data_IF_309101359997
#
_entry.id   IF_309101359997
#
_cell.length_a   1.000
_cell.length_b   1.000
_cell.length_c   1.000
_cell.angle_alpha   90.00
_cell.angle_beta   90.00
_cell.angle_gamma   90.00
#
_symmetry.space_group_name_H-M   'P 1'
#
loop_
_entity.id
_entity.type
_entity.pdbx_description
1 polymer ?
#
# COMPACT_ATOMS: atom_id res chain seq x y z
N UNK A 1 68.15 -26.36 -1.87
CA UNK A 1 67.14 -25.30 -1.62
C UNK A 1 66.45 -25.94 -0.81
N UNK A 2 66.10 -24.87 0.19
CA UNK A 2 64.73 -25.06 0.76
C UNK A 2 63.51 -23.60 -0.06
N UNK A 3 62.45 -23.54 0.97
CA UNK A 3 61.39 -24.17 1.62
C UNK A 3 59.91 -25.03 1.30
N UNK A 4 59.28 -25.46 1.83
CA UNK A 4 58.31 -25.47 2.35
C UNK A 4 56.91 -24.27 0.92
N UNK A 5 55.73 -24.95 0.41
CA UNK A 5 54.79 -23.89 0.37
C UNK A 5 53.84 -24.09 1.21
N UNK A 6 53.30 -23.05 1.58
CA UNK A 6 52.18 -22.95 2.80
C UNK A 6 51.02 -22.85 1.82
N UNK A 7 49.66 -23.43 1.99
CA UNK A 7 48.34 -23.32 2.27
C UNK A 7 47.57 -22.12 2.39
N UNK A 8 46.87 -21.74 1.35
CA UNK A 8 45.65 -21.03 1.99
C UNK A 8 44.05 -21.95 1.99
N UNK A 9 43.90 -21.22 3.34
CA UNK A 9 42.58 -22.23 3.07
C UNK A 9 41.45 -21.40 2.45
N UNK A 10 40.18 -22.55 2.07
CA UNK A 10 38.90 -21.78 1.63
C UNK A 10 38.36 -20.93 2.64
N UNK A 11 38.10 -19.95 1.55
CA UNK A 11 37.08 -19.25 2.43
C UNK A 11 35.15 -19.64 2.77
N UNK A 12 34.76 -20.11 3.69
CA UNK A 12 33.85 -20.72 3.95
C UNK A 12 32.80 -19.56 3.54
N UNK A 13 32.33 -19.85 2.15
CA UNK A 13 31.01 -19.51 1.71
C UNK A 13 29.87 -19.30 3.00
N UNK A 14 29.50 -18.46 3.71
CA UNK A 14 28.11 -18.16 4.47
C UNK A 14 27.54 -18.09 3.66
N UNK A 15 26.50 -18.73 2.87
CA UNK A 15 25.50 -18.87 2.21
C UNK A 15 24.27 -18.29 3.05
N UNK A 16 24.14 -16.82 3.34
CA UNK A 16 23.04 -16.08 4.06
C UNK A 16 21.88 -16.90 3.20
N UNK A 17 21.27 -17.34 4.41
CA UNK A 17 20.14 -17.57 3.88
C UNK A 17 19.29 -16.41 3.69
N UNK A 18 18.36 -16.82 2.25
CA UNK A 18 17.88 -15.93 1.95
C UNK A 18 16.09 -15.84 2.69
N UNK A 19 16.13 -15.20 3.30
CA UNK A 19 14.70 -14.83 4.58
C UNK A 19 13.16 -14.72 2.66
N UNK A 20 12.70 -15.61 2.90
CA UNK A 20 11.64 -15.14 2.25
C UNK A 20 10.98 -13.98 2.93
N UNK A 21 11.18 -12.59 2.22
CA UNK A 21 10.97 -11.54 3.13
C UNK A 21 9.38 -11.58 2.78
N UNK A 22 8.55 -11.45 3.91
CA UNK A 22 7.54 -10.92 3.97
C UNK A 22 6.66 -9.88 2.66
N UNK A 23 5.93 -9.88 2.15
CA UNK A 23 5.05 -8.68 1.15
C UNK A 23 5.38 -7.94 2.21
N UNK A 24 5.55 -6.62 1.58
CA UNK A 24 6.01 -5.10 2.11
C UNK A 24 4.78 -4.58 2.03
N UNK A 25 4.70 -4.46 3.99
CA UNK A 25 3.25 -3.68 4.33
C UNK A 25 3.34 -2.38 5.50
N UNK A 26 2.27 -1.85 5.14
CA UNK A 26 2.33 -0.61 5.82
C UNK A 26 0.88 0.13 6.85
N UNK A 27 1.08 0.66 7.46
CA UNK A 27 -0.89 1.35 7.88
C UNK A 27 -0.09 2.57 7.60
N UNK A 28 -0.96 3.35 7.12
CA UNK A 28 -1.26 4.72 7.01
C UNK A 28 -2.73 5.40 7.67
N UNK A 29 -2.04 6.25 8.18
CA UNK A 29 -3.79 6.97 9.38
C UNK A 29 -3.26 8.49 8.75
N UNK A 30 -4.65 8.68 8.10
CA UNK A 30 -5.17 10.10 7.75
C UNK A 30 -6.50 10.83 8.70
N UNK A 31 -5.84 11.86 9.11
CA UNK A 31 -7.25 12.53 10.01
C UNK A 31 -7.75 13.82 9.18
N UNK A 32 -9.01 13.87 9.00
CA UNK A 32 -9.44 14.62 8.20
C UNK A 32 -10.45 15.67 9.03
N UNK A 33 -9.33 16.98 9.09
CA UNK A 33 -10.03 18.01 10.46
C UNK A 33 -11.63 18.60 9.40
N UNK A 34 -12.41 19.42 10.31
CA UNK A 34 -13.76 19.61 9.88
C UNK A 34 -14.36 18.51 8.54
N UNK A 35 -14.60 17.33 8.50
CA UNK A 35 -15.36 16.44 7.57
C UNK A 35 -16.64 16.89 7.18
N UNK A 36 -17.54 17.55 8.48
CA UNK A 36 -18.29 17.70 8.07
C UNK A 36 -18.96 19.31 7.26
N UNK A 37 -17.36 20.00 7.16
CA UNK A 37 -17.74 21.00 6.29
C UNK A 37 -17.33 20.50 4.87
N UNK A 38 -16.59 19.70 4.81
CA UNK A 38 -16.17 19.38 3.02
C UNK A 38 -17.44 19.58 2.33
N UNK A 39 -17.43 19.80 1.19
CA UNK A 39 -18.16 20.03 0.19
C UNK A 39 -17.83 19.66 -1.61
N UNK A 40 -16.07 19.07 -1.43
CA UNK A 40 -15.37 18.57 -2.51
C UNK A 40 -16.29 17.22 -2.77
N UNK A 41 -16.43 17.10 -3.94
CA UNK A 41 -16.59 15.47 -5.04
C UNK A 41 -15.94 14.63 -3.99
N UNK A 42 -14.45 14.81 -4.65
CA UNK A 42 -13.71 13.81 -3.63
C UNK A 42 -12.55 14.63 -2.87
N UNK A 43 -11.83 14.27 -1.93
CA UNK A 43 -10.67 14.63 -1.50
C UNK A 43 -9.71 13.12 -1.58
N UNK A 44 -8.24 13.68 -1.32
CA UNK A 44 -7.30 12.91 -1.41
C UNK A 44 -6.58 12.94 0.22
N UNK A 45 -5.85 11.79 0.50
CA UNK A 45 -5.10 12.05 1.39
C UNK A 45 -3.56 12.52 0.72
N UNK A 46 -2.99 12.47 1.84
CA UNK A 46 -1.20 13.08 1.29
C UNK A 46 -0.60 11.52 0.19
N UNK A 47 0.42 11.71 -0.04
CA UNK A 47 0.86 10.15 -1.11
C UNK A 47 1.29 9.44 -0.04
N UNK A 48 1.57 8.00 0.14
CA UNK A 48 2.14 7.18 0.58
C UNK A 48 3.31 6.16 0.18
N UNK A 49 4.01 5.63 0.41
CA UNK A 49 4.69 4.90 -0.64
C UNK A 49 4.96 3.23 0.49
N UNK A 50 4.62 2.60 -0.86
CA UNK A 50 4.46 0.74 0.15
C UNK A 50 5.20 -0.12 -0.84
N UNK A 51 5.85 -1.08 -1.04
CA UNK A 51 7.02 -1.75 -2.09
C UNK A 51 7.01 -1.25 -3.03
N UNK A 52 7.92 0.49 -2.75
CA UNK A 52 8.23 0.95 -3.68
C UNK A 52 7.02 1.77 -4.53
N UNK A 53 5.68 2.13 -4.31
CA UNK A 53 4.72 2.14 -4.93
C UNK A 53 4.32 3.30 -4.48
N UNK A 54 3.60 4.48 -4.88
CA UNK A 54 3.02 5.69 -4.60
C UNK A 54 0.98 5.12 -4.20
N UNK A 55 0.83 5.62 -3.32
CA UNK A 55 -0.06 4.98 -2.85
C UNK A 55 -1.23 6.42 -2.02
N UNK A 56 -2.46 6.34 -2.17
CA UNK A 56 -3.48 7.61 -1.75
C UNK A 56 -4.68 7.21 -1.48
N UNK A 57 -5.13 7.35 -0.09
CA UNK A 57 -6.79 7.03 -0.14
C UNK A 57 -7.44 7.94 -0.85
N UNK A 58 -8.39 7.69 -1.19
CA UNK A 58 -9.30 8.73 -1.84
C UNK A 58 -11.23 8.52 -1.39
N UNK A 59 -11.56 9.60 -1.34
CA UNK A 59 -12.58 9.44 -0.61
C UNK A 59 -13.83 10.52 -1.05
N UNK A 60 -14.98 10.08 -1.20
CA UNK A 60 -16.16 10.63 -1.59
C UNK A 60 -16.81 10.82 -0.45
N UNK A 61 -16.86 12.33 0.12
CA UNK A 61 -18.09 12.37 1.29
C UNK A 61 -19.00 12.26 1.57
N UNK A 62 -19.57 12.33 0.05
CA UNK A 62 -21.11 12.87 -0.37
C UNK A 62 -21.60 11.34 -0.94
N UNK A 63 -20.70 10.39 -1.16
CA UNK A 63 -20.83 9.05 -1.52
C UNK A 63 -20.30 8.97 -3.67
N UNK A 64 -20.02 7.89 -4.30
CA UNK A 64 -20.12 7.53 -5.38
C UNK A 64 -21.30 6.85 -6.03
N UNK A 65 -22.46 7.83 -6.57
CA UNK A 65 -23.58 6.79 -6.67
C UNK A 65 -24.35 6.74 -5.74
N UNK A 66 -23.95 6.68 -4.54
CA UNK A 66 -24.42 6.54 -3.10
C UNK A 66 -24.71 7.29 -2.48
N UNK A 67 -25.57 7.52 -1.30
CA UNK A 67 -25.35 8.12 0.03
C UNK A 67 -24.79 8.10 0.90
N UNK A 68 -23.91 7.34 0.65
CA UNK A 68 -22.90 7.00 2.09
C UNK A 68 -21.20 6.98 1.93
N UNK A 69 -20.50 7.80 2.29
CA UNK A 69 -19.11 7.81 2.55
C UNK A 69 -18.61 6.67 1.82
N UNK A 70 -17.65 7.14 0.59
CA UNK A 70 -16.93 6.34 -0.27
C UNK A 70 -15.77 6.63 -0.05
N UNK A 71 -15.06 5.32 0.25
CA UNK A 71 -13.15 5.12 0.47
C UNK A 71 -12.88 4.19 -0.56
N UNK A 72 -11.13 4.44 -1.23
CA UNK A 72 -10.95 3.89 -2.00
C UNK A 72 -9.42 4.18 -1.70
N UNK A 73 -8.54 3.13 -2.20
CA UNK A 73 -7.27 3.12 -2.70
C UNK A 73 -6.72 3.58 -3.88
N UNK A 74 -6.19 4.48 -3.64
CA UNK A 74 -5.68 4.39 -4.94
C UNK A 74 -4.16 4.89 -5.71
N UNK A 75 -3.47 4.56 -6.79
CA UNK A 75 -2.81 4.39 -7.21
C UNK A 75 -2.14 6.28 -7.67
N UNK A 76 -1.22 7.10 -6.96
CA UNK A 76 -1.81 8.39 -6.88
C UNK A 76 -0.74 9.18 -8.03
N UNK A 77 0.34 7.96 -8.54
CA UNK A 77 0.86 8.41 -9.71
C UNK A 77 0.55 7.82 -11.25
N UNK A 78 -0.65 7.19 -11.42
CA UNK A 78 -1.17 6.55 -12.42
C UNK A 78 -0.98 7.06 -13.64
N UNK A 79 -1.43 8.21 -13.75
CA UNK A 79 -1.59 9.18 -14.73
C UNK A 79 0.15 9.07 -15.70
N UNK A 80 0.94 8.48 -14.66
CA UNK A 80 2.20 8.89 -15.31
C UNK A 80 2.73 7.50 -15.64
N UNK A 81 2.25 6.85 -15.51
CA UNK A 81 2.39 5.06 -15.45
C UNK A 81 2.87 5.06 -17.11
N UNK A 82 3.66 3.98 -17.18
CA UNK A 82 3.99 3.31 -18.15
C UNK A 82 2.07 2.61 -19.23
N UNK A 83 2.03 2.59 -20.44
CA UNK A 83 1.07 1.75 -20.71
C UNK A 83 0.94 0.47 -20.44
N UNK A 84 0.11 -0.39 -19.77
CA UNK A 84 -0.19 -1.42 -19.27
C UNK A 84 0.53 -1.95 -18.07
N UNK A 85 0.39 -0.93 -17.35
CA UNK A 85 1.30 -0.63 -15.60
C UNK A 85 0.21 -1.44 -15.13
N UNK A 86 0.48 -2.68 -14.29
CA UNK A 86 -0.27 -3.76 -12.77
C UNK A 86 0.40 -3.57 -11.93
N UNK A 87 -0.61 -3.66 -10.36
CA UNK A 87 0.42 -4.10 -9.67
C UNK A 87 -0.97 -4.82 -8.65
N UNK A 88 -0.77 -5.54 -7.68
CA UNK A 88 -1.84 -6.35 -6.73
C UNK A 88 -1.63 -5.82 -5.75
N UNK A 89 -2.54 -5.35 -5.08
CA UNK A 89 -2.65 -5.11 -3.51
C UNK A 89 -3.61 -5.77 -2.19
N UNK A 90 -3.18 -5.71 -1.33
CA UNK A 90 -4.44 -7.07 -0.03
C UNK A 90 -4.01 -5.50 0.69
N UNK A 91 -5.02 -4.98 1.16
CA UNK A 91 -4.97 -3.95 1.93
C UNK A 91 -6.57 -4.06 2.86
N UNK A 92 -6.77 -3.00 3.80
CA UNK A 92 -7.94 -2.82 4.62
C UNK A 92 -8.03 -1.26 4.95
N UNK A 93 -9.33 -1.10 4.26
CA UNK A 93 -10.24 0.27 5.31
C UNK A 93 -10.82 0.20 5.67
N UNK A 94 -10.06 1.53 7.13
CA UNK A 94 -11.06 1.41 8.40
C UNK A 94 -10.93 2.94 8.80
N UNK A 95 -12.73 3.28 9.03
CA UNK A 95 -13.21 4.27 9.77
C UNK A 95 -12.60 4.06 10.93
N UNK A 96 -11.93 5.07 11.68
CA UNK A 96 -11.97 4.87 13.51
C UNK A 96 -12.61 5.48 13.96
N UNK A 97 -12.96 4.98 14.70
CA UNK A 97 -14.24 5.68 15.91
C UNK A 97 -13.18 6.59 16.74
N UNK A 98 -13.25 7.61 17.30
CA UNK A 98 -12.24 8.19 18.08
C UNK A 98 -12.47 8.15 19.21
N UNK A 99 -13.98 8.00 19.72
CA UNK A 99 -14.20 7.78 21.37
C UNK A 99 -14.35 6.32 21.67
N UNK A 100 -14.48 5.08 20.87
CA UNK A 100 -14.55 3.75 21.61
C UNK A 100 -14.03 3.09 20.21
N UNK A 101 -12.38 2.70 20.16
CA UNK A 101 -12.11 1.81 19.13
C UNK A 101 -12.77 1.26 19.12
N UNK A 102 -13.81 0.12 19.86
CA UNK A 102 -14.25 -1.10 19.21
C UNK A 102 -15.64 -0.69 18.33
N UNK A 103 -15.75 0.48 18.31
CA UNK A 103 -16.89 0.78 17.18
C UNK A 103 -16.52 1.29 15.84
N UNK A 104 -15.32 1.22 15.41
CA UNK A 104 -14.27 1.22 14.31
C UNK A 104 -14.61 0.30 13.29
N UNK A 105 -14.91 0.94 11.87
CA UNK A 105 -15.42 -0.20 10.85
C UNK A 105 -14.37 -0.55 10.12
N UNK A 106 -14.07 -1.85 9.43
CA UNK A 106 -13.10 -2.14 8.88
C UNK A 106 -13.20 -2.96 7.31
N UNK A 107 -12.66 -2.92 6.06
CA UNK A 107 -13.48 -4.00 5.47
C UNK A 107 -11.86 -3.78 4.71
N UNK A 108 -11.71 -5.24 4.17
CA UNK A 108 -10.46 -5.48 4.04
C UNK A 108 -10.83 -6.10 2.47
N UNK A 109 -9.39 -5.92 1.44
CA UNK A 109 -9.74 -6.83 0.33
C UNK A 109 -9.72 -8.19 0.52
N UNK A 110 -10.12 -9.24 -0.02
CA UNK A 110 -9.77 -10.60 0.21
C UNK A 110 -10.77 -10.84 -1.79
N UNK A 111 -9.82 -11.42 -2.29
CA UNK A 111 -8.84 -11.19 -2.36
C UNK A 111 -7.98 -10.09 -2.89
N UNK A 112 -6.91 -10.07 -3.43
CA UNK A 112 -6.19 -9.03 -3.03
C UNK A 112 -6.24 -8.15 -4.57
N UNK A 113 -6.41 -7.20 -4.76
CA UNK A 113 -7.51 -6.25 -5.86
C UNK A 113 -5.97 -5.69 -7.22
N UNK A 114 -6.55 -5.77 -8.04
CA UNK A 114 -5.63 -5.60 -9.25
C UNK A 114 -5.83 -4.52 -9.69
N UNK A 115 -4.73 -3.36 -9.52
CA UNK A 115 -4.82 -2.25 -10.22
C UNK A 115 -3.91 -1.69 -11.73
N UNK A 116 -4.73 -1.63 -12.65
CA UNK A 116 -3.97 -1.00 -13.80
C UNK A 116 -4.63 0.17 -14.45
N UNK A 117 -3.71 0.41 -15.62
CA UNK A 117 -4.11 1.27 -16.74
C UNK A 117 -4.80 0.89 -17.50
N UNK A 118 -5.73 -0.19 -18.07
CA UNK A 118 -6.24 -0.41 -19.09
C UNK A 118 -7.29 -1.15 -18.33
N UNK A 119 -8.74 -0.43 -18.25
CA UNK A 119 -9.46 -1.45 -17.51
C UNK A 119 -9.42 -1.78 -16.01
N UNK A 120 -10.59 -1.12 -15.77
CA UNK A 120 -10.82 -1.29 -13.82
C UNK A 120 -12.00 -2.27 -13.91
N UNK A 121 -11.89 -3.25 -13.86
CA UNK A 121 -12.54 -4.15 -13.28
C UNK A 121 -12.68 -3.60 -11.77
N UNK A 122 -14.16 -2.65 -11.90
CA UNK A 122 -14.43 -2.48 -10.03
C UNK A 122 -15.20 -3.24 -9.68
#
# INVERSE_FOLDING_TARGET
SSPSSVAPAEPATTADAQSVDDPPSARFTWTIDNFSRLNTKKFYSDVFVVGGYKWRILIFPKGNNVDHLSMYLDVADSGTLPYGWSRYAQFSLTVVNQIHQKGSVRKGSCPSIHFGGDHVLS
#
